data_IF_884878786566
#
_entry.id   IF_884878786566
#
_cell.length_a   1.000
_cell.length_b   1.000
_cell.length_c   1.000
_cell.angle_alpha   90.00
_cell.angle_beta   90.00
_cell.angle_gamma   90.00
#
_symmetry.space_group_name_H-M   'P 1'
#
loop_
_entity.id
_entity.type
_entity.pdbx_description
1 polymer ?
#
# COMPACT_ATOMS: atom_id res chain seq x y z
N UNK A 1 3.56 -2.55 18.84
CA UNK A 1 5.13 -2.78 18.54
C UNK A 1 5.23 -3.69 17.07
N UNK A 2 5.81 -3.59 15.95
CA UNK A 2 5.87 -3.98 14.57
C UNK A 2 7.25 -4.52 14.71
N UNK A 3 7.54 -5.72 13.94
CA UNK A 3 9.25 -6.21 14.39
C UNK A 3 8.97 -7.32 13.01
N UNK A 4 10.29 -6.52 12.02
CA UNK A 4 10.80 -7.23 11.10
C UNK A 4 11.09 -9.04 11.54
N UNK A 5 11.83 -9.69 9.97
CA UNK A 5 12.57 -10.70 10.55
C UNK A 5 13.23 -10.72 9.20
N UNK A 6 14.61 -10.20 9.00
CA UNK A 6 15.23 -9.85 8.02
C UNK A 6 16.04 -11.13 7.65
N UNK A 7 16.04 -12.10 8.08
CA UNK A 7 16.04 -13.22 7.31
C UNK A 7 14.80 -13.80 6.58
N UNK A 8 13.91 -13.13 6.56
CA UNK A 8 13.04 -13.86 5.58
C UNK A 8 12.69 -12.81 4.68
N UNK A 9 13.55 -11.58 5.02
CA UNK A 9 13.35 -10.43 3.89
C UNK A 9 14.09 -10.97 2.51
N UNK A 10 15.47 -11.50 3.04
CA UNK A 10 16.80 -11.08 2.37
C UNK A 10 16.63 -11.83 0.69
N UNK A 11 15.94 -12.86 0.73
CA UNK A 11 15.91 -13.64 -0.18
C UNK A 11 14.55 -14.25 -0.89
N UNK A 12 14.46 -14.88 -1.46
CA UNK A 12 13.06 -15.39 -2.42
C UNK A 12 12.74 -16.74 -2.22
N UNK A 13 13.85 -17.68 -1.06
CA UNK A 13 13.56 -18.69 -0.53
C UNK A 13 12.78 -19.25 0.56
N UNK A 14 12.56 -17.54 1.32
CA UNK A 14 11.82 -17.56 2.15
C UNK A 14 10.50 -17.85 2.06
N UNK A 15 9.96 -17.52 0.80
CA UNK A 15 8.52 -18.15 0.28
C UNK A 15 8.09 -18.36 1.01
N UNK A 16 6.42 -17.93 1.68
CA UNK A 16 5.78 -18.63 2.58
C UNK A 16 6.36 -18.31 4.10
N UNK A 17 7.35 -18.18 4.59
CA UNK A 17 7.73 -17.42 5.78
C UNK A 17 7.15 -16.45 6.18
N UNK A 18 6.84 -15.92 7.73
CA UNK A 18 6.75 -14.86 8.16
C UNK A 18 7.61 -14.00 8.01
N UNK A 19 7.75 -12.57 7.42
CA UNK A 19 8.59 -11.80 6.91
C UNK A 19 8.43 -10.67 8.08
N UNK A 20 7.20 -10.55 8.88
CA UNK A 20 6.75 -9.23 9.74
C UNK A 20 5.71 -9.75 10.61
N UNK A 21 5.76 -9.56 11.85
CA UNK A 21 4.65 -9.72 13.09
C UNK A 21 4.51 -8.01 13.54
N UNK A 22 3.22 -8.07 14.04
CA UNK A 22 2.68 -6.82 15.01
C UNK A 22 1.82 -7.11 16.30
N UNK A 23 2.41 -6.86 17.11
CA UNK A 23 2.21 -7.07 18.55
C UNK A 23 1.38 -5.68 18.96
N UNK A 24 0.22 -5.38 18.87
CA UNK A 24 -0.41 -4.38 18.69
C UNK A 24 -0.90 -3.81 20.51
N UNK A 25 -1.73 -5.13 21.20
CA UNK A 25 -2.09 -4.95 22.45
C UNK A 25 -0.97 -5.50 23.33
N UNK A 26 -0.46 -4.76 24.45
CA UNK A 26 1.09 -5.37 25.19
C UNK A 26 0.42 -6.96 25.87
N UNK A 27 -1.11 -6.93 26.48
CA UNK A 27 -1.65 -7.33 27.45
C UNK A 27 -2.65 -8.53 26.45
N UNK A 28 -2.33 -8.60 25.12
CA UNK A 28 -2.46 -9.81 24.36
C UNK A 28 -2.08 -10.31 23.27
N UNK A 29 -2.59 -11.73 23.75
CA UNK A 29 -1.64 -13.09 23.27
C UNK A 29 -1.79 -13.08 21.78
N UNK A 30 -2.81 -12.42 21.01
CA UNK A 30 -2.84 -12.07 19.48
C UNK A 30 -2.10 -11.56 19.09
N UNK A 31 -1.25 -11.85 17.74
CA UNK A 31 -0.31 -11.16 16.69
C UNK A 31 -0.99 -11.42 15.63
N UNK A 32 -0.37 -10.58 15.07
CA UNK A 32 -1.11 -10.67 12.89
C UNK A 32 0.03 -11.02 12.80
N UNK A 33 0.40 -11.32 11.77
CA UNK A 33 1.56 -12.05 10.67
C UNK A 33 1.53 -12.16 9.63
N UNK A 34 2.22 -11.52 9.06
CA UNK A 34 2.47 -11.04 7.49
C UNK A 34 3.50 -11.92 6.84
N UNK A 35 3.16 -12.50 5.56
CA UNK A 35 4.28 -13.47 4.68
C UNK A 35 3.76 -12.91 3.12
N UNK A 36 4.84 -13.28 2.51
CA UNK A 36 4.62 -13.00 0.97
C UNK A 36 4.73 -14.39 0.52
N UNK A 37 3.39 -15.51 0.01
CA UNK A 37 3.39 -16.55 -0.49
C UNK A 37 1.92 -16.99 -0.76
N UNK A 38 2.01 -18.18 -1.24
CA UNK A 38 0.89 -19.11 -1.45
C UNK A 38 -0.12 -18.85 0.40
N UNK A 39 -1.58 -19.04 0.49
CA UNK A 39 -1.77 -19.69 1.80
C UNK A 39 -1.60 -21.08 2.04
N UNK A 40 -1.30 -21.88 0.95
CA UNK A 40 -1.29 -23.22 2.05
C UNK A 40 0.66 -23.19 2.44
N UNK A 41 1.20 -22.65 1.45
CA UNK A 41 3.21 -22.63 2.12
C UNK A 41 2.45 -21.89 3.62
N UNK A 42 2.06 -20.57 3.81
CA UNK A 42 1.77 -19.23 4.94
C UNK A 42 1.57 -20.29 6.09
N UNK A 43 0.42 -21.03 5.80
CA UNK A 43 -0.06 -21.85 7.07
C UNK A 43 0.28 -23.24 7.60
N UNK A 44 1.37 -23.83 6.45
CA UNK A 44 2.34 -24.63 6.98
C UNK A 44 3.49 -24.12 7.68
N UNK A 45 4.16 -23.25 7.50
CA UNK A 45 5.14 -22.49 7.91
C UNK A 45 5.40 -22.24 9.27
N UNK A 46 4.02 -21.09 9.66
CA UNK A 46 3.49 -20.28 10.00
C UNK A 46 4.25 -20.79 12.17
N UNK A 47 3.83 -22.34 11.85
CA UNK A 47 3.65 -23.19 13.27
C UNK A 47 5.43 -22.80 13.48
N UNK A 48 6.32 -22.98 12.81
CA UNK A 48 7.50 -23.24 13.14
C UNK A 48 7.95 -21.81 13.06
N UNK A 49 7.70 -20.70 12.60
CA UNK A 49 8.14 -19.57 12.65
C UNK A 49 7.84 -18.99 14.07
N UNK A 50 6.92 -19.56 14.40
CA UNK A 50 6.61 -19.12 15.62
C UNK A 50 7.10 -19.70 16.66
N UNK A 51 7.59 -20.87 16.29
CA UNK A 51 8.11 -21.88 17.73
C UNK A 51 9.64 -21.05 17.84
N UNK A 52 10.23 -20.66 16.65
CA UNK A 52 11.50 -20.21 16.12
C UNK A 52 11.85 -18.91 16.58
N UNK A 53 10.84 -18.02 16.59
CA UNK A 53 10.33 -16.94 17.83
C UNK A 53 10.33 -16.94 19.38
N UNK A 54 10.20 -17.92 19.74
CA UNK A 54 10.33 -18.94 21.13
C UNK A 54 8.69 -19.02 21.61
N UNK A 55 7.53 -18.68 20.87
CA UNK A 55 6.17 -18.83 20.55
C UNK A 55 5.61 -20.21 20.58
N UNK A 56 4.23 -20.23 21.01
CA UNK A 56 3.23 -21.20 20.63
C UNK A 56 2.18 -21.37 19.88
N UNK A 57 1.74 -21.50 18.63
CA UNK A 57 1.05 -21.07 17.95
C UNK A 57 -0.48 -21.82 18.52
N UNK A 58 -1.19 -21.09 19.05
CA UNK A 58 -2.49 -21.83 19.58
C UNK A 58 -3.35 -22.19 18.67
N UNK A 59 -4.01 -20.91 18.16
CA UNK A 59 -5.41 -20.82 16.72
C UNK A 59 -4.41 -19.56 15.87
N UNK A 60 -5.28 -19.86 14.70
CA UNK A 60 -5.29 -19.20 13.53
C UNK A 60 -6.47 -18.71 13.65
N UNK A 61 -6.84 -17.28 14.17
CA UNK A 61 -8.72 -16.99 13.95
C UNK A 61 -9.01 -16.41 13.04
N UNK A 62 -7.44 -15.99 11.91
CA UNK A 62 -8.05 -14.94 10.72
C UNK A 62 -6.70 -15.18 9.95
N UNK A 63 -7.43 -15.56 8.35
CA UNK A 63 -6.31 -15.78 7.22
C UNK A 63 -6.68 -15.05 6.30
N UNK A 64 -6.03 -14.12 5.71
CA UNK A 64 -6.76 -12.83 4.49
C UNK A 64 -5.84 -13.02 3.39
N UNK A 65 -5.68 -13.33 2.14
CA UNK A 65 -4.83 -13.43 1.06
C UNK A 65 -5.83 -11.86 0.66
N UNK A 66 -4.15 -10.88 0.19
CA UNK A 66 -4.84 -9.78 -0.26
C UNK A 66 -3.82 -9.54 -2.33
N UNK A 67 -4.74 -9.02 -2.99
CA UNK A 67 -4.37 -9.11 -3.68
C UNK A 67 -3.16 -7.86 -3.77
N UNK A 68 -2.26 -7.50 -3.29
CA UNK A 68 -1.29 -6.71 -2.88
C UNK A 68 -0.33 -6.22 -4.23
N UNK A 69 0.44 -4.63 -3.93
CA UNK A 69 0.81 -4.02 -4.77
C UNK A 69 1.24 -4.50 -6.67
N UNK A 70 -0.04 -4.11 -6.70
CA UNK A 70 -0.40 -3.65 -8.33
C UNK A 70 1.16 -3.25 -8.94
N UNK A 71 2.02 -3.58 -9.62
CA UNK A 71 3.47 -3.04 -10.25
C UNK A 71 3.01 -4.04 -11.58
N UNK A 72 4.31 -3.18 -12.53
CA UNK A 72 5.02 -3.28 -13.66
C UNK A 72 5.82 -4.03 -13.40
N UNK A 73 6.52 -5.02 -14.51
CA UNK A 73 7.71 -5.68 -14.41
C UNK A 73 8.58 -4.39 -14.65
N UNK A 74 10.01 -4.59 -14.60
CA UNK A 74 11.17 -3.95 -14.54
C UNK A 74 11.29 -3.58 -16.34
N UNK A 75 11.21 -4.08 -17.28
CA UNK A 75 11.28 -4.25 -18.72
C UNK A 75 9.92 -3.23 -18.92
N UNK A 76 8.93 -3.71 -18.76
CA UNK A 76 7.78 -2.85 -18.70
C UNK A 76 7.59 -1.28 -18.38
N UNK A 77 8.79 -1.12 -17.23
CA UNK A 77 8.85 0.38 -17.04
C UNK A 77 9.90 0.90 -17.65
N UNK A 78 10.81 0.56 -17.82
CA UNK A 78 11.94 0.38 -18.98
C UNK A 78 11.74 1.09 -20.56
N UNK A 79 10.24 0.24 -20.71
CA UNK A 79 9.67 0.45 -22.10
C UNK A 79 8.37 1.78 -22.03
N UNK A 80 8.10 2.40 -20.54
CA UNK A 80 7.75 3.17 -20.48
C UNK A 80 5.81 3.38 -20.19
N UNK A 81 5.91 1.88 -19.32
CA UNK A 81 4.17 1.51 -19.05
C UNK A 81 3.82 2.92 -18.26
N UNK A 82 4.31 3.54 -17.35
CA UNK A 82 4.01 4.36 -16.64
C UNK A 82 3.22 5.97 -18.06
N UNK A 83 4.08 6.19 -18.56
CA UNK A 83 3.94 7.34 -19.35
C UNK A 83 3.10 6.53 -20.16
N UNK A 84 2.81 5.84 -20.62
CA UNK A 84 1.59 5.36 -21.40
C UNK A 84 0.28 5.36 -20.68
N UNK A 85 0.54 5.00 -19.39
CA UNK A 85 -0.55 4.71 -18.79
C UNK A 85 -1.27 6.37 -18.61
N UNK A 86 -0.32 7.34 -18.19
CA UNK A 86 -1.11 8.65 -17.57
C UNK A 86 -1.01 9.28 -19.05
N UNK A 87 -0.87 8.46 -20.08
CA UNK A 87 -1.43 9.14 -21.69
C UNK A 87 -2.81 8.90 -22.05
N UNK A 88 -3.41 7.88 -21.32
CA UNK A 88 -5.01 7.42 -20.86
C UNK A 88 -5.47 8.53 -20.25
N UNK A 89 -4.76 8.93 -19.34
CA UNK A 89 -5.73 9.78 -18.47
C UNK A 89 -7.21 10.73 -19.13
N UNK A 90 -8.19 10.39 -18.98
CA UNK A 90 -9.18 11.46 -19.52
C UNK A 90 -9.68 11.20 -21.17
N UNK A 91 -8.93 10.09 -21.43
CA UNK A 91 -9.33 9.44 -22.95
C UNK A 91 -10.24 8.73 -22.68
N UNK A 92 -11.83 8.88 -23.33
CA UNK A 92 -13.11 8.34 -23.83
C UNK A 92 -14.38 9.14 -22.27
N UNK A 93 -13.48 9.91 -21.11
CA UNK A 93 -13.83 10.12 -20.22
C UNK A 93 -13.68 9.17 -19.08
N UNK A 94 -12.45 8.58 -19.11
CA UNK A 94 -12.19 7.28 -18.12
C UNK A 94 -10.38 8.19 -17.57
N UNK A 95 -10.77 7.63 -16.41
CA UNK A 95 -9.68 8.03 -15.21
C UNK A 95 -8.71 7.32 -14.81
N UNK A 96 -8.01 6.48 -14.40
CA UNK A 96 -6.89 5.54 -13.57
C UNK A 96 -6.42 6.23 -12.52
N UNK A 97 -7.03 5.10 -11.25
CA UNK A 97 -6.67 5.99 -10.15
C UNK A 97 -6.23 4.46 -9.09
N UNK A 98 -5.51 4.98 -7.90
CA UNK A 98 -4.97 3.26 -7.23
C UNK A 98 -3.81 2.98 -7.33
N UNK A 99 -3.01 2.09 -6.66
CA UNK A 99 -1.63 1.55 -6.50
C UNK A 99 -0.73 1.67 -7.63
N UNK A 100 -0.93 1.24 -8.44
CA UNK A 100 -0.69 0.65 -9.86
C UNK A 100 0.02 2.38 -10.25
N UNK A 101 -0.60 3.62 -11.00
CA UNK A 101 -0.19 4.68 -11.42
C UNK A 101 0.51 5.44 -10.14
N UNK A 102 0.77 5.19 -9.01
CA UNK A 102 1.25 6.00 -7.30
C UNK A 102 1.92 4.85 -6.95
N UNK A 103 1.51 4.16 -6.29
CA UNK A 103 2.44 3.01 -5.38
C UNK A 103 1.29 2.89 -4.29
N UNK A 104 1.18 1.18 -3.83
CA UNK A 104 0.89 1.02 -2.72
C UNK A 104 0.48 0.97 -1.29
N UNK A 105 0.52 2.50 -1.45
CA UNK A 105 0.50 3.36 -0.05
C UNK A 105 -0.72 4.13 -0.15
N UNK A 106 -1.71 4.20 1.12
CA UNK A 106 -2.27 5.32 1.47
C UNK A 106 -2.25 6.72 0.80
N UNK A 107 -1.52 7.46 1.26
CA UNK A 107 -0.61 8.51 0.92
C UNK A 107 -0.61 8.77 0.12
N UNK A 108 0.37 7.58 -1.28
CA UNK A 108 0.76 8.21 -2.69
C UNK A 108 -0.97 7.73 -3.79
N UNK A 109 -1.82 6.68 -2.74
CA UNK A 109 -3.21 6.77 -3.76
C UNK A 109 -3.50 7.99 -3.59
N UNK A 110 -3.90 8.83 -2.28
CA UNK A 110 -4.72 9.72 -2.45
C UNK A 110 -4.06 10.97 -3.00
N UNK A 111 -2.36 10.97 -2.87
CA UNK A 111 -1.80 12.21 -3.43
C UNK A 111 -2.00 12.26 -4.89
N UNK A 112 -1.78 11.20 -5.68
CA UNK A 112 -2.01 11.33 -7.28
C UNK A 112 -3.96 11.31 -7.68
N UNK A 113 -4.20 10.65 -6.69
CA UNK A 113 -6.06 11.17 -7.26
C UNK A 113 -6.06 12.76 -6.84
N UNK A 114 -5.46 13.04 -5.22
CA UNK A 114 -5.96 14.85 -5.85
C UNK A 114 -4.91 15.12 -6.72
N UNK A 115 -4.01 15.35 -7.39
CA UNK A 115 -3.08 15.73 -8.41
C UNK A 115 -3.92 15.53 -9.59
N UNK A 116 -4.69 14.34 -10.25
CA UNK A 116 -5.25 14.06 -11.27
C UNK A 116 -6.64 14.74 -11.20
N UNK A 117 -7.19 14.99 -10.18
CA UNK A 117 -8.52 16.15 -9.55
C UNK A 117 -8.13 17.34 -10.44
N UNK A 118 -6.43 17.93 -9.96
CA UNK A 118 -6.13 19.02 -10.23
C UNK A 118 -6.14 19.70 -11.57
N UNK A 119 -5.50 18.22 -11.81
CA UNK A 119 -4.89 18.82 -13.50
C UNK A 119 -6.20 18.44 -14.85
N UNK A 120 -7.06 17.12 -14.54
CA UNK A 120 -8.09 17.19 -15.65
C UNK A 120 -9.75 17.71 -14.78
N UNK A 121 -9.58 18.37 -14.16
CA UNK A 121 -11.31 18.78 -13.26
C UNK A 121 -11.23 20.21 -12.80
N UNK A 122 -12.31 20.74 -13.22
CA UNK A 122 -12.18 22.45 -13.45
C UNK A 122 -12.01 22.49 -11.65
N UNK A 123 -12.12 23.72 -10.71
CA UNK A 123 -12.38 23.95 -9.50
C UNK A 123 -14.32 23.93 -9.69
N UNK A 124 -14.62 23.53 -8.77
CA UNK A 124 -16.17 23.11 -8.89
C UNK A 124 -16.11 24.35 -7.94
N UNK A 125 -17.23 25.35 -9.35
CA UNK A 125 -17.40 26.68 -8.72
C UNK A 125 -18.29 26.87 -7.51
N UNK A 126 -17.21 27.54 -6.81
CA UNK A 126 -17.64 27.58 -5.37
C UNK A 126 -16.97 27.31 -4.07
N UNK A 127 -15.39 26.97 -4.19
CA UNK A 127 -14.44 26.69 -3.68
C UNK A 127 -13.59 27.91 -3.70
N UNK A 128 -13.26 29.05 -2.80
CA UNK A 128 -12.63 30.39 -2.87
C UNK A 128 -11.23 30.00 -3.04
N UNK A 129 -10.56 30.30 -3.72
CA UNK A 129 -9.26 30.69 -4.10
C UNK A 129 -8.46 31.73 -2.38
N UNK A 130 -7.83 30.53 -1.80
CA UNK A 130 -7.04 30.73 -1.01
C UNK A 130 -6.32 32.05 -1.27
N UNK A 131 -6.12 32.83 -1.80
CA UNK A 131 -5.25 34.12 -2.61
C UNK A 131 -6.26 35.39 -2.50
N UNK A 132 -7.07 35.08 -1.99
CA UNK A 132 -8.56 36.30 -2.26
C UNK A 132 -8.81 36.82 -0.32
N UNK A 133 -7.80 36.31 0.36
CA UNK A 133 -7.47 36.70 1.61
C UNK A 133 -7.23 38.00 2.07
N UNK A 134 -5.88 38.00 1.44
CA UNK A 134 -4.97 38.95 1.94
C UNK A 134 -4.75 40.28 1.20
N UNK A 135 -5.71 40.70 0.58
CA UNK A 135 -5.92 42.52 0.24
C UNK A 135 -7.34 43.04 0.57
N UNK A 136 -7.68 42.34 1.63
CA UNK A 136 -8.88 43.06 2.55
C UNK A 136 -8.11 43.56 3.47
N UNK A 137 -7.80 43.34 4.27
CA UNK A 137 -6.99 43.50 5.69
C UNK A 137 -5.87 45.05 5.90
N UNK A 138 -5.47 45.17 4.13
CA UNK A 138 -4.85 46.10 4.54
C UNK A 138 -5.21 47.67 3.99
N UNK A 139 -6.13 47.45 4.21
CA UNK A 139 -7.27 49.33 3.68
C UNK A 139 -8.41 49.62 4.90
N UNK A 140 -8.22 49.38 5.73
CA UNK A 140 -9.36 49.89 6.61
C UNK A 140 -8.45 50.71 7.97
#
# INVERSE_FOLDING_TARGET
>A
AFYFLDRHTATREAAGHCVSYHHRYPGSDVRTFYSYGRPEDVSALLGADVAELGGRLEKVHLQRQWAFMPHFGSDDLADGALDRLDALQGRDHTYHVGGLPAFELIECTIAHAQDLVRRHFPPAGGTLALHERTEKETTS
#
